data_IF_508285689452
#
_entry.id   IF_508285689452
#
_cell.length_a   1.000
_cell.length_b   1.000
_cell.length_c   1.000
_cell.angle_alpha   90.00
_cell.angle_beta   90.00
_cell.angle_gamma   90.00
#
_symmetry.space_group_name_H-M   'P 1'
#
loop_
_entity.id
_entity.type
_entity.pdbx_description
1 polymer ?
#
# COMPACT_ATOMS: atom_id res chain seq x y z
N UNK A 1 -14.70 2.51 -10.86
CA UNK A 1 -14.84 2.40 -9.45
C UNK A 1 -15.86 2.01 -9.63
N UNK A 2 -16.50 3.16 -9.55
CA UNK A 2 -18.16 2.78 -8.88
C UNK A 2 -18.91 1.42 -9.37
N UNK A 3 -18.95 1.31 -10.78
CA UNK A 3 -19.82 0.18 -11.09
C UNK A 3 -18.83 -1.25 -10.84
N UNK A 4 -17.28 -1.27 -10.75
CA UNK A 4 -16.91 -2.72 -10.73
C UNK A 4 -16.78 -3.16 -9.35
N UNK A 5 -16.18 -1.99 -8.52
CA UNK A 5 -16.05 -2.09 -6.96
C UNK A 5 -17.04 -1.99 -5.56
N UNK A 6 -17.86 -1.08 -5.94
CA UNK A 6 -18.77 -0.51 -4.88
C UNK A 6 -19.65 -1.79 -4.78
N UNK A 7 -20.01 -2.54 -5.73
CA UNK A 7 -20.64 -3.79 -5.37
C UNK A 7 -20.11 -4.66 -4.61
N UNK A 8 -18.73 -4.93 -4.47
CA UNK A 8 -18.10 -5.78 -3.82
C UNK A 8 -17.55 -5.08 -2.10
N UNK A 9 -17.27 -3.80 -2.31
CA UNK A 9 -17.09 -3.10 -0.70
C UNK A 9 -17.51 -4.08 0.69
N UNK A 10 -19.03 -4.47 0.45
CA UNK A 10 -19.77 -4.43 1.64
C UNK A 10 -19.40 -5.62 2.12
N UNK A 11 -19.54 -6.62 1.02
CA UNK A 11 -18.73 -8.23 1.87
C UNK A 11 -17.56 -8.07 2.05
N UNK A 12 -16.59 -7.60 1.57
CA UNK A 12 -15.07 -7.21 1.55
C UNK A 12 -14.70 -6.76 3.15
N UNK A 13 -15.66 -5.77 3.13
CA UNK A 13 -15.44 -5.12 4.71
C UNK A 13 -16.48 -5.95 5.71
N UNK A 14 -17.33 -6.74 5.62
CA UNK A 14 -17.58 -7.64 6.52
C UNK A 14 -17.07 -8.99 6.87
N UNK A 15 -16.11 -9.90 5.93
CA UNK A 15 -15.53 -10.30 5.67
C UNK A 15 -13.61 -10.57 6.17
N UNK A 16 -13.16 -9.39 6.01
CA UNK A 16 -12.09 -8.99 5.58
C UNK A 16 -11.45 -9.56 4.47
N UNK A 17 -11.98 -9.99 3.63
CA UNK A 17 -11.63 -10.69 2.60
C UNK A 17 -11.84 -10.03 1.11
N UNK A 18 -10.69 -9.68 0.36
CA UNK A 18 -10.45 -9.02 -0.79
C UNK A 18 -10.09 -10.02 -1.80
N UNK A 19 -10.98 -9.95 -2.95
CA UNK A 19 -10.47 -10.94 -4.19
C UNK A 19 -9.16 -10.01 -4.68
N UNK A 20 -7.88 -10.99 -4.66
CA UNK A 20 -6.32 -10.60 -5.37
C UNK A 20 -6.82 -10.04 -6.77
N UNK A 21 -7.92 -11.05 -7.43
CA UNK A 21 -7.78 -10.36 -9.14
C UNK A 21 -7.97 -8.63 -9.32
N UNK A 22 -8.56 -7.88 -7.75
CA UNK A 22 -8.18 -6.41 -8.20
C UNK A 22 -7.41 -5.57 -8.44
N UNK A 23 -6.13 -6.85 -8.13
CA UNK A 23 -4.69 -5.71 -9.02
C UNK A 23 -4.73 -6.32 -10.05
N UNK A 24 -4.99 -7.50 -11.18
CA UNK A 24 -5.05 -7.39 -11.97
C UNK A 24 -6.00 -6.58 -13.20
N UNK A 25 -7.30 -6.23 -12.21
CA UNK A 25 -8.36 -4.93 -12.94
C UNK A 25 -7.84 -3.95 -12.82
N UNK A 26 -6.91 -3.86 -11.55
CA UNK A 26 -6.15 -2.43 -11.70
C UNK A 26 -5.12 -2.46 -12.99
N UNK A 27 -3.99 -3.18 -13.09
CA UNK A 27 -3.33 -3.38 -13.64
C UNK A 27 -3.41 -3.22 -15.17
N UNK A 28 -4.43 -3.92 -15.43
CA UNK A 28 -5.35 -3.89 -16.81
C UNK A 28 -5.70 -2.38 -17.34
N UNK A 29 -5.98 -1.28 -16.03
CA UNK A 29 -6.39 0.07 -16.62
C UNK A 29 -5.13 0.65 -16.07
N UNK A 30 -3.89 0.20 -16.07
CA UNK A 30 -2.56 1.15 -15.91
C UNK A 30 -2.73 2.27 -14.64
N UNK A 31 -3.49 1.77 -13.99
CA UNK A 31 -3.55 2.49 -12.60
C UNK A 31 -1.85 1.90 -11.43
N UNK A 32 -1.63 0.69 -11.70
CA UNK A 32 -0.51 0.62 -11.22
C UNK A 32 1.10 1.02 -11.22
N UNK A 33 1.56 1.48 -10.49
CA UNK A 33 3.35 2.23 -10.89
C UNK A 33 2.59 3.31 -11.66
N UNK A 34 1.82 4.09 -11.58
CA UNK A 34 1.46 4.82 -12.37
C UNK A 34 1.94 6.29 -12.55
N UNK A 35 2.98 6.45 -11.96
CA UNK A 35 4.21 7.48 -12.06
C UNK A 35 5.28 6.90 -12.66
N UNK A 36 5.54 5.85 -12.68
CA UNK A 36 6.82 5.38 -13.37
C UNK A 36 7.00 5.15 -14.33
N UNK A 37 8.06 5.69 -15.54
CA UNK A 37 8.17 5.66 -16.22
C UNK A 37 9.19 4.19 -16.97
N UNK A 38 8.61 3.83 -18.11
CA UNK A 38 8.91 1.97 -18.31
C UNK A 38 8.21 1.20 -17.82
N UNK A 39 8.68 0.03 -18.36
CA UNK A 39 8.83 -1.39 -17.37
C UNK A 39 7.32 -1.71 -17.45
N UNK A 40 6.46 -1.31 -18.53
CA UNK A 40 4.51 -1.50 -18.62
C UNK A 40 4.24 -0.90 -17.62
N UNK A 41 4.63 0.53 -17.02
CA UNK A 41 4.06 1.09 -16.66
C UNK A 41 4.05 2.74 -17.34
N UNK A 42 2.64 3.63 -16.97
CA UNK A 42 2.14 4.58 -17.85
C UNK A 42 2.78 5.62 -17.70
N UNK A 43 4.15 5.95 -16.83
CA UNK A 43 4.27 7.66 -16.83
C UNK A 43 3.89 8.51 -16.55
N UNK A 44 2.91 8.53 -16.00
CA UNK A 44 1.58 9.68 -15.71
C UNK A 44 2.30 10.95 -14.78
N UNK A 45 1.52 11.74 -15.13
CA UNK A 45 1.89 12.59 -13.68
C UNK A 45 1.25 12.63 -12.64
N UNK A 46 1.87 13.21 -11.58
CA UNK A 46 0.90 13.01 -9.89
C UNK A 46 -0.01 13.33 -9.88
N UNK A 47 -0.19 14.34 -10.77
CA UNK A 47 -2.26 14.87 -11.10
C UNK A 47 -3.01 13.96 -11.28
N UNK A 48 -2.22 13.10 -12.18
CA UNK A 48 -3.43 12.12 -12.83
C UNK A 48 -3.50 10.78 -11.33
N UNK A 49 -2.08 10.40 -11.30
CA UNK A 49 -2.17 9.74 -9.72
C UNK A 49 -3.35 10.02 -8.46
N UNK A 50 -3.14 11.46 -8.28
CA UNK A 50 -4.28 11.84 -7.24
C UNK A 50 -5.61 11.54 -7.76
N UNK A 51 -6.09 12.03 -8.97
CA UNK A 51 -6.85 11.40 -9.58
C UNK A 51 -7.65 10.20 -9.36
N UNK A 52 -6.83 9.44 -9.57
CA UNK A 52 -7.04 7.97 -9.28
C UNK A 52 -7.36 7.11 -8.28
N UNK A 53 -6.75 7.85 -7.34
CA UNK A 53 -6.80 7.72 -5.68
C UNK A 53 -8.12 8.13 -4.86
N UNK A 54 -8.24 8.87 -5.56
CA UNK A 54 -9.50 10.38 -5.09
C UNK A 54 -10.95 9.77 -5.76
N UNK A 55 -11.15 8.67 -6.95
CA UNK A 55 -11.77 8.33 -7.52
C UNK A 55 -12.11 6.50 -6.90
N UNK A 56 -11.03 5.92 -6.65
CA UNK A 56 -10.41 4.49 -6.61
C UNK A 56 -11.14 4.82 -4.64
N UNK A 57 -11.29 5.53 -3.79
CA UNK A 57 -10.83 6.05 -2.72
C UNK A 57 -12.51 6.37 -2.22
N UNK A 58 -13.06 7.20 -3.19
CA UNK A 58 -14.34 7.23 -3.74
C UNK A 58 -15.41 6.16 -3.01
N UNK A 59 -14.84 4.80 -3.41
CA UNK A 59 -15.71 3.25 -3.35
C UNK A 59 -15.10 3.14 -2.15
N UNK A 60 -13.73 2.81 -1.73
CA UNK A 60 -12.91 2.64 0.09
C UNK A 60 -11.72 2.37 0.08
N UNK A 61 -11.52 3.18 0.94
CA UNK A 61 -10.10 3.15 1.15
C UNK A 61 -9.43 2.11 1.33
N UNK A 62 -9.65 1.24 1.79
CA UNK A 62 -8.92 -0.02 1.81
C UNK A 62 -8.46 -0.54 0.47
N UNK A 63 -9.35 0.21 -0.79
CA UNK A 63 -8.68 -0.80 -2.04
C UNK A 63 -7.90 0.56 -2.90
N UNK A 64 -7.89 1.67 -2.67
CA UNK A 64 -7.17 3.19 -2.66
C UNK A 64 -6.02 2.79 -1.62
N UNK A 65 -5.86 1.99 -0.57
CA UNK A 65 -4.58 1.77 0.06
C UNK A 65 -3.68 0.72 -0.06
N UNK A 66 -4.33 -0.33 -0.88
CA UNK A 66 -3.80 -1.71 -1.78
C UNK A 66 -3.32 -1.12 -2.77
N UNK A 67 -3.70 0.00 -3.72
CA UNK A 67 -3.39 0.38 -4.87
C UNK A 67 -1.86 1.35 -4.51
N UNK A 68 -2.16 1.87 -3.75
CA UNK A 68 -0.84 2.96 -3.20
C UNK A 68 -0.01 2.48 -2.83
N UNK A 69 0.36 1.32 -1.53
CA UNK A 69 1.40 0.26 -1.36
C UNK A 69 1.78 -0.30 -2.51
N UNK A 70 0.89 -0.58 -3.44
CA UNK A 70 1.50 -1.36 -4.69
C UNK A 70 2.60 -0.41 -5.09
N UNK A 71 2.00 0.93 -5.78
CA UNK A 71 2.67 1.91 -6.55
C UNK A 71 3.59 2.02 -5.92
N UNK A 72 3.23 3.36 -4.91
CA UNK A 72 4.31 4.07 -4.29
C UNK A 72 5.37 3.73 -2.96
N UNK A 73 4.42 2.23 -2.61
CA UNK A 73 5.80 2.11 -1.38
C UNK A 73 6.57 0.73 -2.24
N UNK A 74 6.16 -0.30 -3.07
CA UNK A 74 6.91 -1.47 -3.12
C UNK A 74 7.37 -1.19 -4.99
N UNK A 75 6.68 -0.45 -5.78
CA UNK A 75 7.31 -0.26 -6.74
C UNK A 75 8.22 1.00 -7.26
N UNK A 76 7.61 1.92 -6.58
CA UNK A 76 8.54 3.22 -6.29
C UNK A 76 10.04 2.49 -6.21
N UNK A 77 10.30 2.23 -4.30
CA UNK A 77 11.61 1.83 -4.35
C UNK A 77 12.55 1.01 -5.18
N UNK A 78 12.10 0.11 -5.81
CA UNK A 78 12.45 -0.92 -6.76
C UNK A 78 13.01 0.04 -7.76
N UNK A 79 11.69 0.85 -8.53
CA UNK A 79 11.98 2.19 -9.76
C UNK A 79 13.17 3.44 -9.34
N UNK A 80 13.28 3.69 -7.82
CA UNK A 80 14.11 4.94 -7.94
C UNK A 80 15.84 4.78 -7.25
N UNK A 81 15.39 3.26 -6.67
CA UNK A 81 16.57 2.11 -6.03
C UNK A 81 17.40 1.13 -6.19
N UNK A 82 16.59 0.57 -7.21
CA UNK A 82 17.01 -0.79 -7.43
C UNK A 82 17.75 -0.76 -9.02
N UNK A 83 18.83 -1.74 -8.85
CA UNK A 83 19.40 -1.95 -10.34
C UNK A 83 18.40 -2.18 -11.16
N UNK A 84 19.03 -2.06 -12.13
CA UNK A 84 18.22 -3.00 -13.76
C UNK A 84 17.88 -4.37 -13.56
N UNK A 85 18.75 -5.14 -13.46
CA UNK A 85 18.20 -6.32 -13.02
C UNK A 85 16.44 -6.59 -11.76
N UNK A 86 17.13 -5.50 -11.41
CA UNK A 86 15.69 -5.60 -10.11
C UNK A 86 14.75 -4.83 -10.85
N UNK A 87 14.81 -3.89 -11.52
CA UNK A 87 13.70 -3.67 -12.37
C UNK A 87 13.27 -4.00 -13.50
N UNK A 88 13.49 -5.05 -13.99
CA UNK A 88 12.90 -5.64 -15.57
C UNK A 88 12.83 -6.95 -14.37
N UNK A 89 13.37 -7.43 -13.82
CA UNK A 89 12.50 -8.49 -13.02
C UNK A 89 11.15 -8.22 -12.37
N UNK A 90 10.90 -7.03 -11.59
CA UNK A 90 9.88 -6.73 -10.47
C UNK A 90 8.75 -6.17 -11.07
N UNK A 91 9.07 -4.45 -11.54
CA UNK A 91 7.94 -3.51 -11.99
C UNK A 91 7.40 -3.96 -13.14
N UNK A 92 7.54 -4.85 -14.46
CA UNK A 92 6.54 -5.70 -15.55
C UNK A 92 5.17 -6.39 -14.79
N UNK A 93 5.75 -7.51 -14.36
CA UNK A 93 4.88 -7.69 -13.25
C UNK A 93 3.92 -6.87 -12.48
N UNK A 94 4.28 -6.88 -11.69
CA UNK A 94 3.80 -5.58 -10.78
C UNK A 94 2.83 -4.44 -11.39
N UNK A 95 3.06 -4.09 -12.58
CA UNK A 95 2.62 -3.19 -13.46
C UNK A 95 0.77 -3.41 -13.90
N UNK A 96 1.55 -5.24 -14.40
CA UNK A 96 0.15 -5.83 -14.68
C UNK A 96 -0.99 -6.45 -13.36
N UNK A 97 -0.55 -5.98 -12.39
CA UNK A 97 -1.21 -6.44 -11.09
C UNK A 97 -0.82 -8.16 -10.81
N UNK A 98 0.01 -8.86 -11.58
CA UNK A 98 0.31 -10.11 -11.19
C UNK A 98 1.32 -10.82 -10.37
N UNK A 99 1.91 -9.86 -9.39
CA UNK A 99 2.93 -9.83 -8.89
C UNK A 99 2.56 -8.70 -7.39
N UNK A 100 2.69 -8.98 -6.82
CA UNK A 100 1.65 -7.89 -5.45
C UNK A 100 2.98 -7.86 -4.74
N UNK A 101 3.33 -6.70 -4.30
CA UNK A 101 4.13 -5.89 -3.00
C UNK A 101 3.54 -5.26 -2.37
N UNK A 102 5.02 -5.13 -1.29
CA UNK A 102 4.15 -4.23 0.19
C UNK A 102 5.87 -3.92 0.55
N UNK A 103 5.40 -3.16 1.70
CA UNK A 103 6.58 -2.35 2.27
C UNK A 103 6.96 -2.74 3.72
N UNK A 104 7.51 -3.11 4.42
CA UNK A 104 7.70 -3.78 5.85
C UNK A 104 8.93 -2.49 6.35
N UNK A 105 8.03 -1.48 7.11
CA UNK A 105 9.13 -0.07 7.34
C UNK A 105 8.65 -0.44 8.98
N UNK A 106 7.21 -0.03 9.58
CA UNK A 106 6.65 -0.07 10.69
C UNK A 106 7.05 -1.38 11.33
N UNK A 107 7.07 -1.78 12.80
CA UNK A 107 7.58 -2.33 14.19
C UNK A 107 6.21 -2.47 14.56
N UNK A 108 5.94 -3.31 15.78
CA UNK A 108 5.39 -3.27 16.74
C UNK A 108 5.74 -1.95 17.83
N UNK A 109 6.58 -1.64 17.91
CA UNK A 109 7.40 -0.67 18.91
C UNK A 109 8.25 0.82 18.47
N UNK A 110 8.00 0.56 17.12
CA UNK A 110 9.01 1.23 16.12
C UNK A 110 7.54 2.01 15.10
N UNK A 111 6.70 2.87 15.59
CA UNK A 111 5.99 3.09 14.55
C UNK A 111 6.57 4.56 14.15
N UNK A 112 5.92 5.25 14.70
CA UNK A 112 6.35 7.18 14.37
C UNK A 112 7.94 7.11 14.60
N UNK A 113 8.79 6.63 15.21
CA UNK A 113 10.36 6.27 15.09
C UNK A 113 10.59 5.96 14.36
N UNK A 114 10.54 5.41 13.13
CA UNK A 114 11.12 4.32 12.09
C UNK A 114 12.52 4.07 12.16
N UNK A 115 13.35 5.55 12.86
CA UNK A 115 14.86 5.15 12.56
C UNK A 115 14.97 4.24 13.97
N UNK A 116 14.29 4.12 14.85
CA UNK A 116 15.00 3.19 15.95
C UNK A 116 14.48 1.70 16.09
N UNK A 117 14.29 0.99 14.54
CA UNK A 117 13.81 0.05 14.21
C UNK A 117 15.29 -1.51 14.53
N UNK A 118 14.03 -2.09 14.81
CA UNK A 118 15.32 -3.21 16.06
C UNK A 118 15.30 -4.11 14.87
N UNK A 119 14.46 -4.29 13.82
CA UNK A 119 15.15 -5.26 12.62
C UNK A 119 16.54 -4.88 12.39
N UNK A 120 16.98 -6.24 12.04
CA UNK A 120 18.50 -6.17 11.83
C UNK A 120 18.59 -7.26 10.61
N UNK A 121 20.37 -6.80 9.52
CA UNK A 121 20.73 -7.25 8.84
C UNK A 121 22.36 -7.75 8.50
N UNK A 122 22.28 -8.60 9.17
CA UNK A 122 23.72 -8.92 9.59
C UNK A 122 24.76 -10.01 7.67
N UNK A 123 25.24 -9.23 7.77
CA UNK A 123 26.18 -9.80 6.36
C UNK A 123 26.92 -10.85 6.47
N UNK A 124 26.56 -11.77 5.87
CA UNK A 124 26.65 -13.31 5.45
C UNK A 124 27.40 -13.96 4.09
N UNK A 125 27.81 -14.79 3.83
CA UNK A 125 28.66 -15.16 2.93
C UNK A 125 27.32 -15.28 1.53
N UNK A 126 27.54 -14.60 0.82
CA UNK A 126 26.61 -14.18 -0.37
C UNK A 126 25.48 -13.73 -0.19
N UNK A 127 25.69 -12.82 0.60
CA UNK A 127 24.00 -11.90 1.18
C UNK A 127 24.00 -11.72 2.55
N UNK A 128 23.02 -11.41 2.74
CA UNK A 128 22.39 -11.42 3.97
C UNK A 128 21.61 -11.41 5.21
N UNK A 129 21.75 -11.95 6.54
CA UNK A 129 21.06 -12.65 7.62
C UNK A 129 19.98 -11.51 7.85
N UNK A 130 18.56 -11.70 7.67
CA UNK A 130 17.18 -10.64 8.43
C UNK A 130 16.65 -11.12 9.43
N UNK A 131 16.44 -10.25 10.33
CA UNK A 131 15.73 -10.71 11.86
C UNK A 131 14.76 -10.01 12.16
N UNK A 132 14.01 -9.88 13.06
CA UNK A 132 12.97 -9.44 13.40
C UNK A 132 11.47 -8.82 12.63
N UNK A 133 10.42 -7.93 13.16
CA UNK A 133 9.40 -8.11 12.85
C UNK A 133 8.66 -6.96 12.23
N UNK A 134 7.74 -7.24 11.36
CA UNK A 134 7.10 -5.60 10.83
C UNK A 134 5.62 -5.51 10.82
N UNK A 135 4.87 -4.77 11.09
CA UNK A 135 3.57 -4.80 11.63
C UNK A 135 2.62 -3.76 10.98
N UNK A 136 1.35 -4.09 10.86
CA UNK A 136 1.03 -3.40 9.88
C UNK A 136 0.57 -3.17 8.70
N UNK A 137 1.71 -4.08 8.20
CA UNK A 137 1.68 -4.43 6.48
C UNK A 137 0.68 -4.86 5.96
N UNK A 138 -0.32 -3.39 4.88
CA UNK A 138 -0.88 -4.07 3.62
C UNK A 138 -0.33 -4.88 2.64
N UNK A 139 -1.25 -5.53 2.32
CA UNK A 139 -0.52 -6.71 1.12
C UNK A 139 0.16 -8.18 1.86
N UNK A 140 1.00 -7.91 2.63
CA UNK A 140 1.96 -8.68 3.55
C UNK A 140 1.45 -10.26 2.90
N UNK A 141 0.39 -10.21 3.68
CA UNK A 141 -0.09 -12.36 3.23
C UNK A 141 0.02 -12.74 1.96
N UNK A 142 -0.79 -11.69 0.98
CA UNK A 142 -0.71 -11.71 -0.46
C UNK A 142 0.47 -11.63 -1.02
N UNK A 143 1.74 -10.67 -0.50
CA UNK A 143 2.75 -10.13 -1.23
C UNK A 143 3.24 -11.38 -1.63
N UNK A 144 4.28 -11.00 -2.97
CA UNK A 144 5.02 -11.62 -3.88
C UNK A 144 6.44 -11.28 -3.94
N UNK A 145 6.78 -10.04 -3.26
CA UNK A 145 8.11 -9.48 -3.17
C UNK A 145 7.69 -8.41 -2.24
N UNK A 146 8.46 -8.26 -1.21
CA UNK A 146 8.44 -7.31 0.28
C UNK A 146 9.74 -6.22 0.32
N UNK A 147 9.15 -5.22 0.09
CA UNK A 147 10.24 -4.26 0.51
C UNK A 147 10.41 -4.35 1.74
N UNK A 148 12.16 -4.38 2.45
CA UNK A 148 12.10 -4.53 3.76
C UNK A 148 13.27 -3.75 3.78
N UNK A 149 13.04 -2.74 5.64
CA UNK A 149 14.09 -1.90 6.06
C UNK A 149 14.34 -2.30 7.18
N UNK A 150 15.48 -2.63 7.30
CA UNK A 150 16.75 -2.95 8.18
C UNK A 150 17.68 -2.73 8.52
N UNK A 151 18.10 -2.81 9.82
CA UNK A 151 19.47 -1.71 9.76
C UNK A 151 20.91 -2.80 10.05
N UNK A 152 21.75 -2.70 9.06
CA UNK A 152 23.48 -3.20 9.30
C UNK A 152 23.83 -3.49 10.51
N UNK A 153 24.54 -3.84 10.05
CA UNK A 153 25.69 -3.73 11.67
C UNK A 153 26.45 -2.79 12.46
N UNK A 154 26.58 -1.67 11.15
CA UNK A 154 26.98 -0.12 11.49
C UNK A 154 25.41 0.20 11.61
N UNK A 155 24.40 -0.17 11.81
CA UNK A 155 23.08 0.75 12.52
C UNK A 155 22.77 1.42 11.12
N UNK A 156 23.58 1.70 9.97
CA UNK A 156 22.63 2.01 8.92
C UNK A 156 21.46 1.06 8.20
N UNK A 157 20.29 2.01 7.98
CA UNK A 157 19.38 1.49 7.77
C UNK A 157 19.28 1.09 5.92
N UNK A 158 19.47 -0.07 5.49
CA UNK A 158 19.14 -0.43 4.21
C UNK A 158 18.01 -1.08 3.40
N UNK A 159 17.40 -1.07 2.11
CA UNK A 159 16.27 -1.76 2.01
C UNK A 159 16.90 -2.82 0.87
N UNK A 160 15.91 -4.30 1.15
CA UNK A 160 15.87 -5.00 0.67
C UNK A 160 14.73 -5.82 0.25
N UNK A 161 15.19 -6.43 -1.14
CA UNK A 161 13.62 -7.48 -1.49
C UNK A 161 13.16 -8.76 -0.76
N UNK A 162 12.87 -8.95 -0.49
CA UNK A 162 12.34 -10.50 0.28
C UNK A 162 11.34 -11.22 -1.00
N UNK A 163 11.15 -12.27 -1.22
CA UNK A 163 10.39 -13.44 -1.45
C UNK A 163 9.46 -13.58 -1.01
N UNK A 164 8.19 -14.39 -1.42
CA UNK A 164 7.66 -15.06 -1.11
C UNK A 164 8.20 -16.50 -0.80
N UNK A 165 7.87 -17.34 -0.16
CA UNK A 165 8.31 -18.47 0.24
C UNK A 165 9.79 -18.91 0.58
N UNK A 166 10.76 -17.51 0.79
CA UNK A 166 12.21 -17.73 1.43
C UNK A 166 11.86 -18.08 2.72
N UNK A 167 13.02 -19.54 3.01
CA UNK A 167 12.93 -19.87 4.67
C UNK A 167 13.01 -18.74 5.64
N UNK A 168 12.50 -19.42 6.69
CA UNK A 168 12.31 -18.33 8.11
C UNK A 168 11.45 -16.69 8.02
N UNK A 169 10.96 -17.18 6.49
CA UNK A 169 10.03 -16.00 6.22
C UNK A 169 8.36 -16.11 6.53
N UNK A 170 7.49 -15.49 7.30
CA UNK A 170 6.10 -15.83 7.24
C UNK A 170 5.40 -14.69 7.06
N UNK A 171 4.26 -14.41 7.01
CA UNK A 171 3.19 -13.35 7.09
C UNK A 171 1.83 -13.51 7.36
N UNK A 172 1.89 -13.85 8.80
CA UNK A 172 0.57 -13.97 8.99
C UNK A 172 -0.34 -12.80 9.03
N UNK A 173 -1.70 -13.32 8.79
CA UNK A 173 -2.53 -12.16 8.73
C UNK A 173 -3.00 -11.36 9.98
N UNK A 174 -3.48 -10.14 10.12
CA UNK A 174 -4.22 -9.37 11.20
C UNK A 174 -5.53 -9.27 10.91
N UNK A 175 -6.27 -9.56 12.14
CA UNK A 175 -7.90 -9.56 11.80
C UNK A 175 -8.58 -8.78 12.85
N UNK A 176 -9.91 -8.61 12.65
CA UNK A 176 -10.93 -7.56 13.73
C UNK A 176 -10.39 -6.31 13.73
N UNK A 177 -9.81 -5.67 12.46
CA UNK A 177 -9.32 -4.41 12.23
C UNK A 177 -10.93 -3.66 12.48
N UNK A 178 -10.84 -1.72 12.89
CA UNK A 178 -12.28 -1.11 13.12
C UNK A 178 -12.21 -0.60 11.81
N UNK A 179 -11.03 -0.23 10.95
CA UNK A 179 -11.07 0.16 9.78
C UNK A 179 -10.31 -0.16 8.78
N UNK A 180 -10.50 0.08 7.58
CA UNK A 180 -9.78 -0.37 6.18
C UNK A 180 -9.96 -2.22 6.38
N UNK A 181 -11.11 -2.05 6.51
CA UNK A 181 -11.38 -3.94 6.44
C UNK A 181 -11.58 -4.54 5.40
N UNK A 182 -11.45 -4.02 4.17
CA UNK A 182 -11.50 -4.31 2.74
C UNK A 182 -9.92 -4.45 2.62
N UNK A 183 -9.04 -3.93 3.27
CA UNK A 183 -7.64 -3.92 2.75
C UNK A 183 -6.84 -4.99 3.33
N UNK A 184 -6.08 -5.77 2.96
CA UNK A 184 -5.49 -7.44 3.48
C UNK A 184 -4.05 -6.93 3.99
N UNK A 185 -4.50 -6.95 5.61
CA UNK A 185 -3.00 -6.28 6.18
C UNK A 185 -2.43 -7.40 7.32
N UNK A 186 -1.33 -7.42 7.18
CA UNK A 186 -0.09 -8.40 8.26
C UNK A 186 0.72 -7.83 9.04
N UNK A 187 1.44 -8.58 9.42
CA UNK A 187 2.90 -8.90 9.65
C UNK A 187 3.99 -9.14 8.58
N UNK A 188 5.49 -8.98 8.89
CA UNK A 188 6.62 -9.47 8.12
C UNK A 188 7.08 -10.06 9.30
N UNK A 189 7.05 -11.54 9.72
CA UNK A 189 8.14 -11.59 10.15
C UNK A 189 9.47 -12.95 9.87
N UNK A 190 10.43 -12.54 10.28
CA UNK A 190 11.68 -12.83 9.52
C UNK A 190 12.98 -13.53 11.01
N UNK A 191 13.09 -14.52 11.12
CA UNK A 191 13.74 -15.61 11.73
C UNK A 191 14.80 -16.32 10.76
N UNK A 192 15.93 -15.25 10.74
CA UNK A 192 17.17 -15.36 9.90
C UNK A 192 17.24 -15.86 8.74
N UNK A 193 16.36 -14.91 7.98
CA UNK A 193 15.67 -14.82 6.18
C UNK A 193 17.30 -14.70 5.42
N UNK A 194 17.64 -15.69 5.22
CA UNK A 194 18.97 -15.36 3.63
C UNK A 194 18.07 -15.00 2.58
N UNK A 195 18.56 -13.13 2.55
CA UNK A 195 18.29 -12.66 1.25
C UNK A 195 19.78 -12.38 0.66
N UNK A 196 19.95 -12.71 -0.85
CA UNK A 196 20.98 -12.75 -1.81
C UNK A 196 21.35 -11.28 -1.71
N UNK A 197 22.53 -10.80 -2.19
CA UNK A 197 22.96 -10.06 -2.27
C UNK A 197 22.63 -9.11 -3.42
N UNK A 198 22.38 -9.77 -4.36
CA UNK A 198 21.26 -9.29 -5.69
C UNK A 198 19.87 -8.61 -5.75
N UNK A 199 19.08 -8.67 -3.94
CA UNK A 199 18.27 -8.28 -3.28
C UNK A 199 18.31 -7.26 -2.48
N UNK A 200 19.65 -6.57 -2.34
CA UNK A 200 19.87 -5.21 -1.71
C UNK A 200 19.58 -4.32 -2.80
N UNK A 201 18.96 -3.38 -2.26
CA UNK A 201 18.33 -1.78 -3.06
C UNK A 201 20.22 -1.16 -2.84
N UNK A 202 20.28 -0.86 -4.54
CA UNK A 202 21.95 -0.14 -4.11
C UNK A 202 21.93 0.86 -4.06
N UNK A 203 20.84 1.77 -4.43
CA UNK A 203 20.52 3.24 -4.56
C UNK A 203 20.60 3.96 -3.39
N UNK A 204 19.84 3.15 -2.39
CA UNK A 204 20.06 3.73 -1.36
C UNK A 204 20.29 3.59 0.24
N UNK A 205 20.23 4.44 1.09
CA UNK A 205 20.91 4.33 2.47
C UNK A 205 20.15 5.24 3.49
N UNK A 206 20.30 4.44 4.54
CA UNK A 206 19.77 5.71 5.28
C UNK A 206 17.96 6.03 5.76
N UNK A 207 17.55 6.30 6.31
CA UNK A 207 16.17 7.21 6.26
C UNK A 207 15.46 7.68 5.40
N UNK A 208 16.44 8.63 4.28
CA UNK A 208 16.13 9.35 3.07
C UNK A 208 15.28 8.29 1.90
N UNK A 209 15.56 6.73 2.13
CA UNK A 209 14.95 5.78 1.33
C UNK A 209 13.23 5.78 1.56
N UNK A 210 13.43 5.29 2.76
CA UNK A 210 11.88 4.93 3.18
C UNK A 210 10.77 6.27 2.86
N UNK A 211 11.90 7.40 3.56
CA UNK A 211 10.47 8.62 3.43
C UNK A 211 10.55 9.01 2.35
N UNK A 212 11.20 8.93 1.12
CA UNK A 212 11.00 9.16 -0.42
C UNK A 212 9.54 8.19 -0.80
N UNK A 213 9.78 7.41 -0.20
CA UNK A 213 8.97 6.45 -0.57
C UNK A 213 7.22 6.80 0.19
N UNK A 214 7.42 7.49 1.73
CA UNK A 214 6.39 7.82 1.70
C UNK A 214 5.53 9.13 1.89
N UNK A 215 6.83 10.10 1.30
CA UNK A 215 5.90 10.97 0.77
C UNK A 215 5.44 10.78 -0.65
N UNK A 216 5.83 9.90 -1.54
CA UNK A 216 4.72 9.75 -2.71
C UNK A 216 3.08 9.09 -2.41
N UNK A 217 3.31 8.25 -1.49
CA UNK A 217 1.86 7.84 -0.48
C UNK A 217 1.24 8.75 0.35
N UNK A 218 2.11 9.62 1.25
CA UNK A 218 0.71 10.54 1.58
C UNK A 218 0.48 11.64 0.26
N UNK A 219 1.08 11.60 -0.61
CA UNK A 219 0.20 12.82 -1.55
C UNK A 219 -0.98 11.44 -2.16
N UNK A 220 -0.94 10.26 -2.48
CA UNK A 220 -2.28 9.78 -2.50
C UNK A 220 -2.86 10.02 -1.72
N UNK A 221 -2.86 9.49 -0.34
CA UNK A 221 -3.72 9.77 0.88
C UNK A 221 -4.38 10.88 0.93
N UNK A 222 -3.46 12.20 0.33
CA UNK A 222 -4.21 13.56 0.73
C UNK A 222 -5.79 13.43 -0.40
N UNK A 223 -4.91 13.46 -1.53
CA UNK A 223 -6.27 12.95 -2.54
C UNK A 223 -7.04 12.09 -2.00
N UNK A 224 -6.89 10.91 -1.92
CA UNK A 224 -8.02 9.73 -1.42
C UNK A 224 -8.94 10.56 -0.78
N UNK A 225 -8.59 11.35 0.14
CA UNK A 225 -9.06 11.69 1.47
C UNK A 225 -10.75 12.64 1.48
N UNK A 226 -10.28 13.09 0.01
CA UNK A 226 -11.58 13.99 -0.96
C UNK A 226 -11.85 13.38 -1.48
N UNK A 227 -12.22 12.21 -2.15
CA UNK A 227 -12.58 11.55 -2.53
C UNK A 227 -14.13 10.59 -1.75
N UNK A 228 -13.37 10.25 -0.41
CA UNK A 228 -14.06 9.67 0.33
C UNK A 228 -15.09 11.24 0.86
N UNK A 229 -14.53 12.01 1.36
CA UNK A 229 -15.48 13.11 1.79
C UNK A 229 -16.86 13.68 0.91
N UNK A 230 -16.13 13.41 -0.91
CA UNK A 230 -17.07 13.99 -1.57
C UNK A 230 -18.55 12.53 -1.71
N UNK A 231 -18.06 11.76 -1.58
CA UNK A 231 -19.14 10.72 -1.51
C UNK A 231 -19.98 10.49 -0.33
N UNK A 232 -19.59 10.75 0.80
CA UNK A 232 -19.97 10.96 2.08
C UNK A 232 -20.80 12.15 1.81
N UNK A 233 -20.53 13.21 1.11
CA UNK A 233 -21.38 14.46 1.26
C UNK A 233 -22.66 14.45 0.04
N UNK A 234 -21.91 13.72 -0.46
CA UNK A 234 -23.09 13.54 -1.67
C UNK A 234 -24.04 12.86 -1.39
N UNK A 235 -24.25 11.86 -0.87
CA UNK A 235 -24.86 10.31 0.29
C UNK A 235 -25.37 11.47 0.97
N UNK A 236 -24.98 12.33 1.60
CA UNK A 236 -25.63 12.88 3.17
C UNK A 236 -26.86 13.49 2.26
N UNK A 237 -26.45 14.37 1.55
CA UNK A 237 -27.28 15.27 1.12
C UNK A 237 -27.93 14.96 -0.08
N UNK A 238 -28.06 13.16 -0.57
CA UNK A 238 -28.97 13.08 -1.39
C UNK A 238 -30.25 12.23 -0.23
N UNK A 239 -29.65 11.60 0.74
CA UNK A 239 -30.62 11.42 2.06
C UNK A 239 -31.54 12.29 2.34
N UNK A 240 -30.94 13.17 2.66
CA UNK A 240 -31.57 14.63 3.31
C UNK A 240 -32.82 15.27 2.65
N UNK A 241 -32.53 15.32 1.34
CA UNK A 241 -33.35 15.38 0.39
C UNK A 241 -34.38 14.32 0.46
N UNK A 242 -34.72 13.30 0.08
CA UNK A 242 -35.40 12.45 0.12
C UNK A 242 -36.10 12.01 1.21
N UNK A 243 -35.32 11.75 2.27
CA UNK A 243 -35.87 11.26 3.90
C UNK A 243 -37.02 12.76 4.43
N UNK A 244 -38.06 12.28 4.29
CA UNK A 244 -38.91 13.03 5.57
C UNK A 244 -39.53 12.72 6.38
N UNK A 245 -39.76 14.05 7.48
CA UNK A 245 -40.37 13.79 8.56
C UNK A 245 -41.00 14.87 8.47
N UNK A 246 -42.52 15.18 9.72
CA UNK A 246 -43.22 16.19 9.52
C UNK A 246 -43.49 16.83 7.73
N UNK A 247 -43.93 15.88 7.30
CA UNK A 247 -44.22 16.23 5.67
C UNK A 247 -43.33 16.91 5.00
N UNK A 248 -42.07 17.19 5.82
CA UNK A 248 -41.28 18.12 4.73
C UNK A 248 -39.71 17.16 4.78
N UNK A 249 -39.13 17.47 4.15
CA UNK A 249 -37.61 17.35 3.63
C UNK A 249 -36.87 17.58 4.77
N UNK A 250 -35.65 16.33 5.44
CA UNK A 250 -35.11 16.45 6.66
C UNK A 250 -34.14 17.81 6.34
N UNK A 251 -33.45 18.04 4.76
CA UNK A 251 -32.86 19.24 4.34
C UNK A 251 -33.32 20.46 4.45
N UNK A 252 -34.65 20.68 4.87
CA UNK A 252 -35.43 21.90 5.59
C UNK A 252 -35.44 22.50 6.43
N UNK A 253 -34.64 21.75 7.31
CA UNK A 253 -34.01 22.15 8.39
C UNK A 253 -32.41 22.78 8.57
N UNK A 254 -32.41 24.14 9.19
CA UNK A 254 -31.30 25.37 9.05
C UNK A 254 -30.14 24.28 9.70
N UNK A 255 -30.06 23.46 10.10
CA UNK A 255 -28.82 22.74 11.11
C UNK A 255 -28.58 22.11 9.84
N UNK A 256 -29.16 21.37 9.09
CA UNK A 256 -28.40 20.17 8.34
C UNK A 256 -28.22 21.00 6.88
N UNK A 257 -28.76 22.26 6.72
CA UNK A 257 -28.41 23.28 5.70
C UNK A 257 -26.73 23.52 5.57
N UNK A 258 -26.87 23.81 6.92
CA UNK A 258 -25.58 24.78 7.68
C UNK A 258 -24.46 23.51 7.15
N UNK A 259 -24.26 22.52 7.24
CA UNK A 259 -23.63 20.97 7.12
C UNK A 259 -23.13 20.81 5.50
#
# INVERSE_FOLDING_TARGET
AQERRAPRVLEACRHEKTDAAIFREMGDLGLLGSTISGYGCPGASYVVYGLVAREIERVDSGYRSMMSVQSSLAMYPISAFGSEAQKQRWLPGMARGELIGCFGLTEPDHGSDPGSMATRAKKVAGGWSLSGSKMWITNSPIADVMVVWAKNEEGVIKGFLLEKGMKGLSTPAIHGKMGLRASITGEIVMDEVFVPDDNLLPGVSGLKGPFMCLNSARYGIAWGAMGAAEFCWHAARQYTLDRKQFDRPLAANQLIQKK
#
